data_IF_501705784969
#
_entry.id   IF_501705784969
#
_cell.length_a   1.000
_cell.length_b   1.000
_cell.length_c   1.000
_cell.angle_alpha   90.00
_cell.angle_beta   90.00
_cell.angle_gamma   90.00
#
_symmetry.space_group_name_H-M   'P 1'
#
loop_
_entity.id
_entity.type
_entity.pdbx_description
1 polymer ?
#
# COMPACT_ATOMS: atom_id res chain seq x y z
N UNK A 1 6.92 1.19 -35.24
CA UNK A 1 7.61 2.30 -34.00
C UNK A 1 6.62 3.50 -34.81
N UNK A 2 5.32 3.89 -34.18
CA UNK A 2 4.83 4.95 -34.09
C UNK A 2 5.08 6.08 -32.87
N UNK A 3 5.83 7.45 -33.57
CA UNK A 3 6.65 8.12 -32.85
C UNK A 3 5.89 9.68 -33.11
N UNK A 4 4.85 9.61 -31.71
CA UNK A 4 4.52 11.07 -31.20
C UNK A 4 4.40 11.40 -29.38
N UNK A 5 5.21 12.50 -28.81
CA UNK A 5 5.67 12.98 -28.25
C UNK A 5 4.76 12.88 -26.82
N UNK A 6 5.29 12.25 -25.65
CA UNK A 6 5.02 12.20 -24.40
C UNK A 6 4.70 11.24 -24.03
N UNK A 7 4.57 10.09 -24.34
CA UNK A 7 3.95 8.74 -24.03
C UNK A 7 4.46 7.58 -24.88
N UNK A 8 5.75 6.56 -24.45
CA UNK A 8 5.40 5.54 -24.76
C UNK A 8 4.67 4.36 -24.36
N UNK A 9 3.11 4.11 -25.56
CA UNK A 9 3.05 3.29 -25.63
C UNK A 9 3.26 1.93 -26.42
N UNK A 10 3.38 0.95 -26.01
CA UNK A 10 3.79 -0.53 -26.76
C UNK A 10 2.91 -0.73 -27.37
N UNK A 11 3.63 -1.46 -28.70
CA UNK A 11 3.23 -1.61 -29.85
C UNK A 11 2.75 -3.49 -28.97
N UNK A 12 1.68 -4.24 -29.57
CA UNK A 12 1.23 -5.38 -29.42
C UNK A 12 2.22 -6.29 -29.76
N UNK A 13 3.26 -6.26 -30.26
CA UNK A 13 4.29 -7.04 -30.67
C UNK A 13 5.75 -6.42 -29.48
N UNK A 14 5.42 -4.72 -29.39
CA UNK A 14 6.31 -4.40 -28.39
C UNK A 14 5.90 -5.00 -27.32
N UNK A 15 5.03 -5.48 -26.21
CA UNK A 15 4.30 -6.15 -25.16
C UNK A 15 5.18 -7.41 -25.18
N UNK A 16 4.77 -8.74 -26.27
CA UNK A 16 5.42 -9.89 -26.34
C UNK A 16 6.57 -9.50 -26.71
N UNK A 17 7.40 -8.75 -27.62
CA UNK A 17 9.27 -8.82 -27.32
C UNK A 17 9.69 -8.43 -25.59
N UNK A 18 8.87 -7.08 -24.74
CA UNK A 18 9.41 -7.17 -23.92
C UNK A 18 9.46 -8.10 -22.59
N UNK A 19 8.01 -8.97 -22.74
CA UNK A 19 7.76 -10.36 -22.06
C UNK A 19 9.56 -11.36 -21.79
N UNK A 20 9.05 -11.44 -23.59
CA UNK A 20 10.46 -12.07 -23.83
C UNK A 20 12.06 -11.91 -23.04
N UNK A 21 12.07 -10.73 -23.43
CA UNK A 21 13.40 -9.90 -22.58
C UNK A 21 13.58 -9.65 -21.58
N UNK A 22 12.43 -9.76 -20.80
CA UNK A 22 12.29 -9.85 -19.25
C UNK A 22 12.39 -11.30 -18.83
N UNK A 23 12.13 -12.25 -19.19
CA UNK A 23 11.92 -13.84 -18.81
C UNK A 23 13.83 -13.94 -19.05
N UNK A 24 14.70 -12.98 -20.19
CA UNK A 24 15.92 -13.96 -20.54
C UNK A 24 16.40 -12.58 -19.57
N UNK A 25 16.22 -11.41 -19.34
CA UNK A 25 16.92 -10.97 -18.10
C UNK A 25 17.21 -11.98 -16.95
N UNK A 26 15.99 -11.92 -16.46
CA UNK A 26 15.07 -12.46 -15.45
C UNK A 26 16.31 -14.00 -15.12
N UNK A 27 16.31 -14.89 -16.38
CA UNK A 27 17.25 -16.25 -15.99
C UNK A 27 18.84 -15.83 -16.05
N UNK A 28 19.24 -14.87 -16.83
CA UNK A 28 20.39 -14.37 -16.58
C UNK A 28 20.45 -13.86 -15.32
N UNK A 29 19.82 -12.92 -14.45
CA UNK A 29 20.31 -13.16 -12.97
C UNK A 29 20.02 -13.82 -12.15
N UNK A 30 19.03 -14.90 -12.67
CA UNK A 30 18.70 -16.38 -11.59
C UNK A 30 19.85 -17.26 -11.79
N UNK A 31 20.80 -17.36 -13.31
CA UNK A 31 21.68 -18.18 -13.09
C UNK A 31 23.13 -17.37 -12.40
N UNK A 32 23.12 -16.70 -12.77
CA UNK A 32 24.20 -15.67 -11.69
C UNK A 32 23.96 -16.08 -9.91
N UNK A 33 22.44 -16.14 -9.68
CA UNK A 33 22.50 -16.09 -8.34
C UNK A 33 23.17 -17.53 -8.01
N UNK A 34 22.54 -18.38 -8.56
CA UNK A 34 23.22 -19.93 -8.70
C UNK A 34 24.51 -20.44 -8.33
N UNK A 35 25.35 -19.42 -8.70
CA UNK A 35 26.67 -19.39 -9.22
C UNK A 35 27.13 -18.62 -7.36
N UNK A 36 26.75 -17.81 -7.24
CA UNK A 36 26.63 -17.14 -6.05
C UNK A 36 26.54 -18.12 -4.53
N UNK A 37 25.39 -18.74 -4.89
CA UNK A 37 25.05 -19.59 -3.58
C UNK A 37 25.76 -20.15 -3.31
N UNK A 38 26.32 -21.12 -4.36
CA UNK A 38 27.95 -21.73 -3.75
C UNK A 38 28.46 -21.45 -2.20
N UNK A 39 28.13 -20.12 -1.98
CA UNK A 39 28.99 -19.55 -0.62
C UNK A 39 27.91 -18.94 0.57
N UNK A 40 26.25 -19.72 0.73
CA UNK A 40 25.31 -19.35 1.39
C UNK A 40 25.34 -18.30 1.90
N UNK A 41 26.07 -17.18 1.34
CA UNK A 41 25.60 -15.70 1.69
C UNK A 41 24.82 -15.39 0.73
N UNK A 42 23.12 -14.40 1.31
CA UNK A 42 22.29 -13.85 0.62
C UNK A 42 22.71 -12.88 0.05
N UNK A 43 22.50 -12.92 -1.49
CA UNK A 43 23.15 -11.76 -2.49
C UNK A 43 22.30 -12.10 -3.90
N UNK A 44 22.32 -10.76 -4.31
CA UNK A 44 21.37 -10.26 -5.58
C UNK A 44 20.30 -9.42 -5.22
N UNK A 45 19.57 -9.15 -6.59
CA UNK A 45 18.49 -8.18 -6.62
C UNK A 45 17.22 -8.13 -5.67
N UNK A 46 16.79 -7.96 -5.04
CA UNK A 46 15.34 -8.24 -4.23
C UNK A 46 14.29 -6.86 -4.49
N UNK A 47 13.61 -7.30 -4.98
CA UNK A 47 12.23 -6.12 -5.55
C UNK A 47 11.19 -6.32 -4.37
N UNK A 48 10.82 -5.29 -3.45
CA UNK A 48 9.73 -5.85 -2.80
C UNK A 48 8.57 -4.38 -2.96
N UNK A 49 7.15 -4.64 -3.11
CA UNK A 49 5.86 -4.50 -3.65
C UNK A 49 4.91 -4.22 -2.93
N UNK A 50 4.75 -3.32 -2.13
CA UNK A 50 3.54 -2.70 -0.32
C UNK A 50 2.97 -1.73 -1.16
N UNK A 51 1.28 -1.52 -0.50
CA UNK A 51 1.27 -0.17 -0.66
C UNK A 51 1.69 0.92 0.42
N UNK A 52 1.68 1.99 -0.48
CA UNK A 52 2.67 3.17 0.04
C UNK A 52 2.31 3.10 1.80
N UNK A 53 1.15 3.12 2.60
CA UNK A 53 1.56 3.32 4.44
C UNK A 53 2.28 2.09 4.80
N UNK A 54 2.24 0.93 4.29
CA UNK A 54 2.92 -0.10 4.69
C UNK A 54 4.60 0.12 4.52
N UNK A 55 4.83 0.63 3.14
CA UNK A 55 5.71 0.91 3.08
C UNK A 55 6.78 1.52 4.17
N UNK A 56 6.13 2.46 3.76
CA UNK A 56 7.35 3.90 4.71
C UNK A 56 6.83 3.37 6.39
N UNK A 57 5.47 3.05 6.72
CA UNK A 57 5.64 2.74 8.69
C UNK A 57 5.90 1.63 8.59
N UNK A 58 6.37 0.76 7.50
CA UNK A 58 6.85 -0.73 8.59
C UNK A 58 7.94 -1.25 7.59
N UNK A 59 8.11 -1.42 6.52
CA UNK A 59 9.25 -1.73 5.50
C UNK A 59 10.40 -0.81 5.90
N UNK A 60 9.92 0.31 5.43
CA UNK A 60 11.19 1.86 5.46
C UNK A 60 12.34 1.66 7.23
N UNK A 61 11.58 1.46 8.00
CA UNK A 61 12.05 1.00 9.50
C UNK A 61 12.87 0.21 9.74
N UNK A 62 13.10 -1.28 9.11
CA UNK A 62 13.60 -2.21 9.22
C UNK A 62 14.62 -2.04 7.92
N UNK A 63 14.96 -1.46 6.83
CA UNK A 63 15.41 -1.10 5.90
C UNK A 63 16.97 -1.34 6.67
N UNK A 64 17.49 -0.49 7.54
CA UNK A 64 18.71 -0.12 8.49
C UNK A 64 19.29 -1.57 8.85
N UNK A 65 18.39 -2.12 9.79
CA UNK A 65 18.84 -3.72 10.38
C UNK A 65 18.42 -4.77 8.77
N UNK A 66 18.21 -4.91 8.19
CA UNK A 66 18.04 -5.75 7.29
C UNK A 66 19.39 -5.47 6.25
N UNK A 67 20.17 -4.53 5.67
CA UNK A 67 20.85 -4.01 5.12
C UNK A 67 21.78 -4.77 5.88
N UNK A 68 22.53 -4.29 7.31
CA UNK A 68 23.43 -4.37 7.79
C UNK A 68 23.62 -6.07 8.11
N UNK A 69 22.46 -6.78 7.95
CA UNK A 69 22.50 -8.18 8.40
C UNK A 69 22.47 -8.75 6.49
N UNK A 70 21.94 -8.09 6.04
CA UNK A 70 22.50 -8.87 4.27
C UNK A 70 23.39 -7.68 3.23
N UNK A 71 24.78 -7.55 3.51
CA UNK A 71 25.27 -6.91 2.50
C UNK A 71 24.99 -6.66 1.25
N UNK A 72 25.37 -7.57 1.09
CA UNK A 72 25.30 -8.57 -0.77
C UNK A 72 23.58 -8.07 -1.05
N UNK A 73 22.36 -8.13 -0.80
CA UNK A 73 21.29 -7.52 -1.38
C UNK A 73 20.98 -6.12 -1.73
N UNK A 74 20.63 -6.13 -2.56
CA UNK A 74 20.54 -4.57 -3.56
C UNK A 74 18.94 -5.09 -3.49
N UNK A 75 18.39 -3.85 -2.62
CA UNK A 75 16.78 -3.75 -2.23
C UNK A 75 16.41 -3.03 -3.49
N UNK A 76 15.51 -2.82 -4.10
CA UNK A 76 14.68 -2.28 -4.88
C UNK A 76 13.20 -2.27 -4.15
N UNK A 77 12.99 -1.15 -3.95
CA UNK A 77 11.30 -0.67 -3.09
C UNK A 77 10.48 0.24 -4.03
N UNK A 78 9.42 -1.16 -4.20
CA UNK A 78 8.29 0.07 -5.14
C UNK A 78 7.23 -0.28 -4.62
N UNK A 79 5.89 1.05 -4.76
CA UNK A 79 4.76 1.27 -4.25
C UNK A 79 3.65 1.88 -5.28
N UNK A 80 2.63 0.59 -4.74
CA UNK A 80 1.58 0.56 -5.48
C UNK A 80 0.21 0.49 -4.49
N UNK A 81 -0.95 1.28 -5.10
CA UNK A 81 -1.88 1.50 -4.00
C UNK A 81 -3.32 0.31 -4.69
N UNK A 82 -3.02 0.39 -6.38
CA UNK A 82 -3.63 -0.57 -6.80
C UNK A 82 -3.44 -1.94 -6.98
N UNK A 83 -4.30 -3.22 -7.18
CA UNK A 83 -3.43 -4.15 -7.63
C UNK A 83 -2.92 -4.26 -8.86
N UNK A 84 -1.79 -3.92 -9.49
CA UNK A 84 -1.34 -3.65 -10.87
C UNK A 84 -0.53 -5.20 -10.74
N UNK A 85 -0.97 -6.06 -11.51
CA UNK A 85 -0.26 -7.46 -11.74
C UNK A 85 0.84 -7.59 -11.64
N UNK A 86 1.07 -8.27 -10.60
CA UNK A 86 2.66 -8.52 -9.83
C UNK A 86 3.54 -8.80 -10.80
N UNK A 87 2.77 -9.83 -11.87
CA UNK A 87 3.62 -9.95 -12.89
C UNK A 87 4.43 -9.20 -13.81
N UNK A 88 3.50 -7.90 -13.90
CA UNK A 88 4.08 -6.99 -15.09
C UNK A 88 5.50 -6.34 -14.28
N UNK A 89 5.26 -6.35 -12.84
CA UNK A 89 6.31 -5.49 -12.85
C UNK A 89 7.17 -6.08 -11.97
N UNK A 90 7.88 -7.64 -12.39
CA UNK A 90 9.07 -8.51 -11.99
C UNK A 90 9.33 -8.08 -10.44
N UNK A 91 8.01 -8.31 -9.46
CA UNK A 91 8.19 -8.15 -8.36
C UNK A 91 8.80 -9.37 -7.31
N UNK A 92 9.80 -9.46 -6.95
CA UNK A 92 9.65 -10.81 -6.14
C UNK A 92 8.93 -10.84 -4.88
N UNK A 93 8.69 -9.76 -4.26
CA UNK A 93 7.66 -9.92 -2.68
C UNK A 93 6.87 -9.28 -3.01
N UNK A 94 5.44 -9.33 -2.69
CA UNK A 94 4.18 -8.54 -2.87
C UNK A 94 4.22 -8.54 -1.47
N UNK A 95 3.50 -7.52 -0.46
CA UNK A 95 3.15 -7.04 0.49
C UNK A 95 1.87 -6.60 0.26
N UNK A 96 0.91 -7.14 0.60
CA UNK A 96 -0.56 -6.94 0.99
C UNK A 96 -1.90 -6.28 1.81
N UNK A 97 -2.97 -5.59 2.19
CA UNK A 97 -3.24 -5.44 3.24
C UNK A 97 -4.75 -5.98 2.83
N UNK A 98 -5.26 -6.98 3.12
CA UNK A 98 -6.46 -6.95 2.39
C UNK A 98 -6.36 -8.81 2.00
N UNK A 99 -7.88 -9.43 1.55
CA UNK A 99 -7.68 -10.96 1.34
C UNK A 99 -7.06 -10.84 -0.42
N UNK A 100 -6.56 -11.53 -0.60
CA UNK A 100 -5.72 -12.45 -1.54
C UNK A 100 -6.93 -12.74 -2.00
N UNK A 101 -7.36 -12.57 -3.48
CA UNK A 101 -7.91 -13.02 -4.66
C UNK A 101 -7.24 -13.84 -5.17
N UNK A 102 -8.18 -15.07 -5.43
CA UNK A 102 -7.51 -16.42 -6.24
C UNK A 102 -6.49 -15.56 -7.53
N UNK A 103 -5.15 -16.45 -6.82
CA UNK A 103 -4.22 -16.08 -7.26
C UNK A 103 -3.08 -17.08 -7.87
N UNK A 104 -2.14 -17.88 -8.32
CA UNK A 104 -1.14 -18.61 -8.62
C UNK A 104 -0.39 -18.35 -7.86
N UNK A 105 -0.20 -17.28 -7.11
CA UNK A 105 0.85 -16.84 -6.40
C UNK A 105 0.86 -17.61 -4.78
N UNK A 106 2.02 -17.84 -4.30
CA UNK A 106 1.88 -18.75 -2.76
C UNK A 106 1.74 -17.35 -1.82
N UNK A 107 0.78 -17.54 -0.85
CA UNK A 107 0.64 -16.21 -0.25
C UNK A 107 0.56 -16.86 1.54
N UNK A 108 1.56 -16.20 1.81
CA UNK A 108 1.60 -16.15 3.74
C UNK A 108 1.20 -14.82 4.38
N UNK A 109 0.14 -15.09 5.22
CA UNK A 109 -0.42 -14.19 6.39
C UNK A 109 1.07 -13.60 7.16
N UNK A 110 1.22 -12.57 7.28
CA UNK A 110 2.46 -11.79 8.11
C UNK A 110 1.61 -11.21 9.52
N UNK A 111 0.88 -11.10 9.41
CA UNK A 111 -0.39 -10.50 11.00
C UNK A 111 -1.63 -9.99 10.26
N UNK A 112 -1.77 -9.43 11.15
CA UNK A 112 -3.72 -8.52 11.11
C UNK A 112 -3.10 -7.52 11.81
N UNK A 113 -4.05 -6.33 11.22
CA UNK A 113 -4.17 -4.90 11.64
C UNK A 113 -5.44 -4.35 12.05
N UNK A 114 -5.71 -4.13 13.36
CA UNK A 114 -7.21 -2.89 13.23
C UNK A 114 -6.96 -1.83 12.58
N UNK A 115 -8.04 -1.11 12.24
CA UNK A 115 -8.05 0.03 12.00
C UNK A 115 -9.22 0.84 12.92
N UNK A 116 -8.98 2.45 13.08
CA UNK A 116 -9.51 3.23 13.44
C UNK A 116 -9.79 4.45 12.77
N UNK A 117 -10.67 5.02 13.71
CA UNK A 117 -11.03 6.78 12.82
C UNK A 117 -10.45 7.44 13.89
N UNK A 118 -9.86 8.09 12.88
CA UNK A 118 -8.70 9.10 13.28
C UNK A 118 -8.87 11.01 12.78
N UNK A 119 -9.05 11.30 13.79
CA UNK A 119 -8.71 12.96 12.91
C UNK A 119 -7.48 13.89 13.91
N UNK A 120 -6.71 14.98 13.58
CA UNK A 120 -5.86 15.65 14.35
C UNK A 120 -6.85 16.34 15.21
N UNK A 121 -5.86 16.55 16.09
CA UNK A 121 -6.17 17.82 17.62
C UNK A 121 -6.65 18.82 16.73
N UNK A 122 -5.96 19.69 15.79
CA UNK A 122 -6.86 20.48 15.48
C UNK A 122 -7.61 20.57 14.94
N UNK A 123 -8.09 19.57 14.65
CA UNK A 123 -9.25 19.31 13.84
C UNK A 123 -10.67 19.14 14.81
N UNK A 124 -10.25 18.52 16.09
CA UNK A 124 -11.29 17.87 16.39
C UNK A 124 -11.41 19.59 17.63
N UNK A 125 -10.62 19.97 18.08
CA UNK A 125 -10.57 21.60 18.93
C UNK A 125 -11.67 22.21 17.97
N UNK A 126 -11.36 22.49 16.58
CA UNK A 126 -12.25 23.31 15.75
C UNK A 126 -13.49 22.86 15.46
N UNK A 127 -14.14 21.38 15.77
CA UNK A 127 -15.30 20.85 14.99
C UNK A 127 -15.98 19.97 16.19
N UNK A 128 -15.12 20.08 17.08
CA UNK A 128 -15.45 19.02 17.99
C UNK A 128 -15.32 17.36 17.47
N UNK A 129 -15.15 16.50 18.77
CA UNK A 129 -14.98 15.02 18.87
C UNK A 129 -16.69 14.58 18.74
N UNK A 130 -16.90 13.61 17.21
CA UNK A 130 -18.02 12.97 17.58
C UNK A 130 -17.94 11.94 18.61
N UNK A 131 -19.27 11.91 19.11
CA UNK A 131 -19.61 11.29 20.35
C UNK A 131 -20.29 9.74 20.06
N UNK A 132 -20.98 9.80 18.56
CA UNK A 132 -21.65 8.79 18.14
C UNK A 132 -21.58 8.15 16.45
N UNK A 133 -21.81 7.63 15.71
CA UNK A 133 -22.08 7.28 14.44
C UNK A 133 -22.85 8.32 13.54
N UNK A 134 -23.81 8.61 14.05
CA UNK A 134 -24.81 9.84 14.00
C UNK A 134 -24.23 11.23 12.86
N UNK A 135 -23.06 11.18 14.30
CA UNK A 135 -22.23 12.77 14.71
C UNK A 135 -21.90 12.85 13.50
N UNK A 136 -20.93 11.84 12.72
CA UNK A 136 -19.80 11.63 11.56
C UNK A 136 -20.35 12.40 10.65
N UNK A 137 -21.71 12.22 10.42
CA UNK A 137 -22.38 13.20 9.10
C UNK A 137 -22.32 14.74 9.19
N UNK A 138 -21.58 15.11 10.20
CA UNK A 138 -21.44 16.60 10.90
C UNK A 138 -19.99 17.16 10.26
N UNK A 139 -19.34 15.76 10.41
CA UNK A 139 -17.68 16.10 10.05
C UNK A 139 -17.36 15.63 8.59
N UNK A 140 -15.86 16.30 8.49
CA UNK A 140 -15.48 16.04 7.16
C UNK A 140 -14.62 14.65 7.29
N UNK A 141 -15.68 13.91 6.19
CA UNK A 141 -15.10 12.09 5.89
C UNK A 141 -13.86 11.91 4.76
N UNK A 142 -12.83 11.53 5.16
CA UNK A 142 -12.00 11.46 4.23
C UNK A 142 -11.71 9.94 3.17
N UNK A 143 -11.65 10.29 2.72
CA UNK A 143 -12.05 8.19 2.13
C UNK A 143 -11.05 7.99 0.52
N UNK A 144 -11.26 6.62 0.44
CA UNK A 144 -10.62 6.33 -0.86
C UNK A 144 -11.41 7.00 -2.08
N UNK A 145 -10.51 7.23 -3.53
CA UNK A 145 -11.52 7.82 -4.40
C UNK A 145 -11.61 6.66 -5.90
N UNK A 146 -10.84 5.46 -5.61
CA UNK A 146 -11.27 4.24 -6.39
C UNK A 146 -11.14 2.82 -5.68
N UNK A 147 -11.59 2.50 -4.66
CA UNK A 147 -11.39 1.85 -3.44
C UNK A 147 -12.93 1.96 -2.78
N UNK A 148 -13.58 1.54 -3.31
CA UNK A 148 -15.27 1.86 -2.83
C UNK A 148 -15.23 0.87 -1.58
N UNK A 149 -15.12 -0.22 -1.30
CA UNK A 149 -14.65 -1.07 -0.46
C UNK A 149 -14.37 -0.33 0.97
N UNK A 150 -13.57 0.45 1.01
CA UNK A 150 -12.40 1.12 2.09
C UNK A 150 -13.03 2.27 2.12
N UNK A 151 -14.26 2.70 1.75
CA UNK A 151 -15.17 3.03 2.49
C UNK A 151 -16.33 2.63 2.87
N UNK A 152 -16.74 1.74 3.39
CA UNK A 152 -17.25 1.04 4.11
C UNK A 152 -16.55 1.00 5.58
N UNK A 153 -16.90 2.00 6.69
CA UNK A 153 -15.88 1.90 8.04
C UNK A 153 -16.88 0.71 9.08
N UNK A 154 -16.06 0.24 9.74
CA UNK A 154 -16.40 -0.68 10.65
C UNK A 154 -16.96 -0.65 11.63
N UNK A 155 -17.94 0.97 11.71
CA UNK A 155 -19.00 1.27 12.60
C UNK A 155 -20.14 1.30 12.31
N UNK A 156 -20.78 0.51 13.34
CA UNK A 156 -22.26 -0.14 13.04
C UNK A 156 -23.32 1.41 13.05
N UNK A 157 -23.62 1.64 11.61
CA UNK A 157 -24.57 2.14 11.50
C UNK A 157 -26.06 1.99 11.84
N UNK A 158 -26.62 0.36 11.75
CA UNK A 158 -27.07 -0.52 12.80
C UNK A 158 -26.90 -1.88 12.75
N UNK A 159 -27.61 -2.34 13.70
CA UNK A 159 -27.34 -4.08 13.82
C UNK A 159 -27.45 -4.50 12.15
N UNK A 160 -25.81 -5.10 12.15
CA UNK A 160 -25.43 -5.67 11.02
C UNK A 160 -25.34 -4.93 9.92
N UNK A 161 -24.76 -3.50 9.69
CA UNK A 161 -25.11 -2.83 8.56
C UNK A 161 -23.94 -1.59 9.46
N UNK A 162 -22.42 -2.21 8.34
CA UNK A 162 -21.48 -1.00 8.78
C UNK A 162 -21.65 0.30 7.83
N UNK A 163 -20.81 1.44 8.19
CA UNK A 163 -21.20 2.69 7.83
C UNK A 163 -20.86 2.60 6.58
N UNK A 164 -21.38 3.14 5.19
CA UNK A 164 -20.84 3.17 4.09
C UNK A 164 -21.09 4.95 4.02
N UNK A 165 -19.75 5.75 4.24
CA UNK A 165 -19.70 7.20 4.09
C UNK A 165 -19.68 7.53 2.66
N UNK A 166 -19.62 8.82 2.14
CA UNK A 166 -19.53 9.52 1.53
C UNK A 166 -18.39 10.64 1.76
N UNK A 167 -17.27 10.19 0.93
CA UNK A 167 -16.13 11.20 1.25
C UNK A 167 -16.20 12.83 0.92
N UNK A 168 -15.84 13.78 1.96
CA UNK A 168 -15.93 14.91 1.56
C UNK A 168 -14.82 15.30 0.36
N UNK A 169 -13.45 14.32 1.00
CA UNK A 169 -12.11 14.53 -0.33
C UNK A 169 -11.40 13.37 -0.31
N UNK A 170 -11.22 12.90 -1.05
CA UNK A 170 -10.90 11.39 -1.58
C UNK A 170 -9.66 11.35 -2.30
N UNK A 171 -8.85 10.42 -1.95
CA UNK A 171 -7.66 9.96 -2.31
C UNK A 171 -7.31 8.59 -2.80
N UNK A 172 -6.16 8.52 -3.53
CA UNK A 172 -5.80 7.37 -4.35
C UNK A 172 -5.26 6.16 -2.81
N UNK A 173 -4.83 6.84 -1.99
CA UNK A 173 -3.66 6.43 -1.65
C UNK A 173 -3.69 6.57 0.03
N UNK A 174 -3.83 5.45 1.22
CA UNK A 174 -3.97 5.49 2.17
C UNK A 174 -2.97 6.10 3.08
N UNK A 175 -1.37 6.47 2.51
CA UNK A 175 -0.31 7.65 2.90
C UNK A 175 -1.15 9.20 2.71
N UNK A 176 -2.15 9.55 1.96
CA UNK A 176 -2.47 11.21 0.99
C UNK A 176 -3.75 11.28 2.44
N UNK A 177 -4.54 10.03 2.52
CA UNK A 177 -5.78 9.99 3.62
C UNK A 177 -5.21 10.43 4.99
N UNK A 178 -3.52 9.58 5.78
CA UNK A 178 -3.18 10.23 6.34
C UNK A 178 -2.71 11.66 6.45
N UNK A 179 -2.12 11.93 5.97
CA UNK A 179 -1.45 13.26 5.36
C UNK A 179 -2.74 14.29 5.92
N UNK A 180 -3.88 13.95 5.25
CA UNK A 180 -4.74 15.03 5.14
C UNK A 180 -5.20 15.37 6.83
N UNK A 181 -5.35 13.70 7.09
CA UNK A 181 -5.98 14.04 8.31
C UNK A 181 -5.01 14.34 9.42
N UNK A 182 -3.70 14.48 9.29
CA UNK A 182 -2.93 15.26 9.79
C UNK A 182 -2.91 16.53 9.66
N UNK A 183 -3.12 17.35 8.36
CA UNK A 183 -3.17 18.82 7.98
C UNK A 183 -4.71 18.77 8.61
N UNK A 184 -5.50 17.96 9.79
CA UNK A 184 -7.04 18.67 9.93
C UNK A 184 -8.15 18.50 8.95
N UNK A 185 -8.19 18.32 7.68
CA UNK A 185 -8.85 18.04 6.57
C UNK A 185 -9.83 17.20 7.08
N UNK A 186 -9.88 16.63 7.92
CA UNK A 186 -11.37 15.64 8.42
C UNK A 186 -10.55 14.23 9.25
N UNK A 187 -11.68 13.35 9.26
CA UNK A 187 -11.62 12.27 10.10
C UNK A 187 -11.37 11.08 8.89
N UNK A 188 -10.76 10.36 8.93
CA UNK A 188 -9.89 9.15 7.96
C UNK A 188 -10.11 7.84 8.75
N UNK A 189 -10.19 7.29 8.20
CA UNK A 189 -9.79 5.43 8.73
C UNK A 189 -8.70 4.49 8.09
N UNK A 190 -8.11 4.64 9.24
CA UNK A 190 -6.40 4.04 9.09
C UNK A 190 -6.25 3.01 9.85
N UNK A 191 -5.41 2.07 9.20
CA UNK A 191 -4.65 0.79 9.94
C UNK A 191 -3.61 1.61 10.88
N UNK A 192 -3.40 0.58 12.30
CA UNK A 192 -2.72 0.62 13.54
C UNK A 192 -1.40 1.15 13.22
N UNK A 193 -0.83 0.39 12.21
CA UNK A 193 0.44 0.05 12.10
C UNK A 193 0.72 2.17 11.30
N UNK A 194 -0.15 2.96 10.91
CA UNK A 194 -0.11 3.99 10.49
C UNK A 194 -0.66 5.09 11.28
N UNK A 195 -1.24 4.67 12.24
CA UNK A 195 -2.02 5.73 13.21
C UNK A 195 -1.27 6.00 14.36
N UNK A 196 -0.16 5.66 14.99
CA UNK A 196 0.19 5.90 15.83
C UNK A 196 1.01 7.52 15.96
N UNK A 197 1.29 7.89 15.27
CA UNK A 197 1.33 8.90 15.35
C UNK A 197 0.10 9.93 15.32
N UNK A 198 -0.91 10.18 14.98
CA UNK A 198 -2.18 10.75 14.87
C UNK A 198 -2.80 10.51 16.19
N UNK A 199 -2.25 11.38 17.33
CA UNK A 199 -2.56 11.41 18.66
C UNK A 199 -4.24 11.74 18.94
N UNK A 200 -5.81 11.38 18.50
CA UNK A 200 -6.74 11.02 19.10
C UNK A 200 -7.65 9.69 18.28
N UNK A 201 -7.59 8.66 18.66
CA UNK A 201 -8.62 7.86 18.44
C UNK A 201 -9.99 8.52 18.84
N UNK A 202 -10.93 8.09 17.13
CA UNK A 202 -12.16 9.24 17.44
C UNK A 202 -12.89 7.68 17.58
N UNK A 203 -14.09 7.63 18.04
CA UNK A 203 -14.91 6.30 18.66
C UNK A 203 -14.25 4.93 18.60
#
# INVERSE_FOLDING_TARGET
MHRTTRRLALTEEGLIFLDHARQILSSVERAEEQIAQRRDIPSGRLRINANAPFMLHVIVPLVAEFRQRYPLIQLELNTDDIMIDLLEQQTDIAIRVGELRDSTLRARVLGSSATRLVASPAYLQQYGSPESVEALSAHQLLGFSQLDAHNVWPVWQREGEFLQIKPTLSASSGETLRQLALAGQGIARLSDFVSRKIVSGVI
#
